data_IF_400612588060
#
_entry.id   IF_400612588060
#
_cell.length_a   1.000
_cell.length_b   1.000
_cell.length_c   1.000
_cell.angle_alpha   90.00
_cell.angle_beta   90.00
_cell.angle_gamma   90.00
#
_symmetry.space_group_name_H-M   'P 1'
#
loop_
_entity.id
_entity.type
_entity.pdbx_description
1 polymer ?
#
# COMPACT_ATOMS: atom_id res chain seq x y z
N UNK A 1 -19.57 3.47 17.68
CA UNK A 1 -20.23 4.76 16.67
C UNK A 1 -19.59 4.30 15.08
N UNK A 2 -20.25 3.25 14.57
CA UNK A 2 -20.42 2.37 13.87
C UNK A 2 -21.48 3.20 12.64
N UNK A 3 -21.17 3.77 12.02
CA UNK A 3 -22.63 4.88 11.07
C UNK A 3 -21.88 4.56 9.64
N UNK A 4 -22.83 4.18 8.55
CA UNK A 4 -22.55 4.55 7.57
C UNK A 4 -23.61 5.30 6.45
N UNK A 5 -22.69 6.95 5.82
CA UNK A 5 -22.99 8.07 5.46
C UNK A 5 -23.77 7.33 4.03
N UNK A 6 -25.56 7.72 3.90
CA UNK A 6 -25.67 7.18 2.44
C UNK A 6 -26.34 8.52 1.90
N UNK A 7 -25.89 9.86 2.09
CA UNK A 7 -26.38 10.88 1.69
C UNK A 7 -25.52 12.08 2.20
N UNK A 8 -25.81 13.10 1.49
CA UNK A 8 -25.38 14.83 1.93
C UNK A 8 -26.18 15.56 1.17
N UNK A 9 -27.05 16.32 1.71
CA UNK A 9 -27.82 17.15 1.14
C UNK A 9 -27.09 18.79 1.65
N UNK A 10 -26.82 19.70 0.45
CA UNK A 10 -26.30 20.85 0.96
C UNK A 10 -27.70 21.76 1.05
N UNK A 11 -27.89 22.36 2.00
CA UNK A 11 -28.91 23.62 2.01
C UNK A 11 -28.44 24.62 2.01
N UNK A 12 -28.81 25.97 1.43
CA UNK A 12 -28.71 26.97 0.90
C UNK A 12 -27.66 27.36 -0.20
N UNK A 13 -27.47 28.72 -0.35
CA UNK A 13 -26.77 28.91 -1.93
C UNK A 13 -25.23 28.98 -1.10
N UNK A 14 -24.32 29.23 -2.44
CA UNK A 14 -22.41 29.03 -1.74
C UNK A 14 -21.81 29.78 -0.78
N UNK A 15 -22.94 30.85 -1.14
CA UNK A 15 -22.17 32.10 -0.09
C UNK A 15 -23.42 32.66 0.86
N UNK A 16 -24.21 31.78 1.18
CA UNK A 16 -24.63 32.16 2.17
C UNK A 16 -24.26 32.13 3.65
N UNK A 17 -24.76 32.92 5.00
CA UNK A 17 -23.72 33.14 5.82
C UNK A 17 -24.79 31.41 6.44
N UNK A 18 -25.60 31.15 6.13
CA UNK A 18 -26.80 30.17 6.90
C UNK A 18 -26.47 28.60 5.80
N UNK A 19 -25.83 28.65 5.33
CA UNK A 19 -25.33 27.69 4.59
C UNK A 19 -24.74 26.56 5.63
N UNK A 20 -25.58 25.36 5.39
CA UNK A 20 -25.21 24.09 6.69
C UNK A 20 -25.48 22.67 5.52
N UNK A 21 -25.03 21.47 5.97
CA UNK A 21 -25.40 20.51 5.50
C UNK A 21 -25.99 19.66 5.93
N UNK A 22 -27.11 18.72 5.39
CA UNK A 22 -27.59 17.54 6.40
C UNK A 22 -27.03 16.12 5.34
N UNK A 23 -26.37 15.88 6.70
CA UNK A 23 -25.73 13.95 6.46
C UNK A 23 -26.52 12.80 7.01
N UNK A 24 -27.14 12.35 6.02
CA UNK A 24 -27.91 10.86 5.82
C UNK A 24 -27.34 9.96 6.15
N UNK A 25 -27.24 8.98 7.58
CA UNK A 25 -26.87 7.52 7.46
C UNK A 25 -27.30 6.14 8.43
N UNK A 26 -26.98 5.73 8.19
CA UNK A 26 -28.09 4.67 8.94
C UNK A 26 -26.28 3.94 10.32
N UNK A 27 -26.87 3.52 11.22
CA UNK A 27 -25.95 2.80 12.12
C UNK A 27 -25.87 1.37 11.64
N UNK A 28 -24.05 0.84 10.92
CA UNK A 28 -23.95 -0.12 10.72
C UNK A 28 -24.43 -1.76 11.17
N UNK A 29 -24.79 -1.92 12.10
CA UNK A 29 -25.07 -2.75 12.98
C UNK A 29 -26.61 -3.18 12.94
N UNK A 30 -27.49 -2.07 13.01
CA UNK A 30 -29.06 -1.84 12.51
C UNK A 30 -29.53 -1.49 11.56
N UNK A 31 -28.96 -1.15 10.93
CA UNK A 31 -29.22 -0.94 9.16
C UNK A 31 -30.84 -0.30 9.18
N UNK A 32 -31.34 -0.64 10.28
CA UNK A 32 -33.04 0.59 10.03
C UNK A 32 -33.04 1.37 10.78
N UNK A 33 -32.12 1.81 11.42
CA UNK A 33 -32.15 3.28 12.72
C UNK A 33 -31.25 4.40 11.72
N UNK A 34 -31.94 4.86 10.51
CA UNK A 34 -32.21 6.08 9.98
C UNK A 34 -31.64 7.46 10.97
N UNK A 35 -30.68 8.00 10.48
CA UNK A 35 -30.47 9.38 11.44
C UNK A 35 -29.97 10.48 10.15
N UNK A 36 -30.48 11.56 10.48
CA UNK A 36 -30.00 13.14 9.97
C UNK A 36 -29.18 13.53 10.88
N UNK A 37 -28.24 14.70 10.35
CA UNK A 37 -27.32 15.38 11.13
C UNK A 37 -27.09 16.63 10.37
N UNK A 38 -27.95 17.63 10.99
CA UNK A 38 -27.28 18.59 10.54
C UNK A 38 -25.83 19.34 10.68
N UNK A 39 -24.98 20.05 9.77
CA UNK A 39 -23.53 19.81 10.60
C UNK A 39 -22.95 21.57 9.42
N UNK A 40 -22.70 22.43 10.10
CA UNK A 40 -21.83 23.45 9.61
C UNK A 40 -21.00 23.19 8.74
N UNK A 41 -19.95 21.85 8.50
CA UNK A 41 -18.46 21.65 8.25
C UNK A 41 -18.10 20.33 8.16
N UNK A 42 -18.13 19.88 6.85
CA UNK A 42 -17.43 18.14 6.98
C UNK A 42 -16.09 17.92 6.10
N UNK A 43 -15.50 17.30 7.13
CA UNK A 43 -14.17 16.53 6.42
C UNK A 43 -14.09 15.01 6.45
N UNK A 44 -13.63 15.00 5.05
CA UNK A 44 -13.12 13.69 4.49
C UNK A 44 -11.66 13.64 4.63
N UNK A 45 -11.30 12.80 4.98
CA UNK A 45 -9.89 11.63 4.98
C UNK A 45 -9.79 10.31 4.75
N UNK A 46 -9.99 10.38 3.29
CA UNK A 46 -9.65 8.91 2.91
C UNK A 46 -8.93 8.41 2.83
N UNK A 47 -7.83 9.39 2.92
CA UNK A 47 -5.96 8.24 2.64
C UNK A 47 -5.89 8.35 0.83
N UNK A 48 -4.60 8.20 0.99
CA UNK A 48 -4.25 8.19 -0.97
C UNK A 48 -4.27 6.98 -1.35
N UNK A 49 -4.79 5.75 -0.49
CA UNK A 49 -4.70 4.82 -1.46
C UNK A 49 -6.34 4.17 -0.95
N UNK A 50 -6.81 4.49 -0.57
CA UNK A 50 -8.56 4.23 -0.92
C UNK A 50 -9.49 3.40 -1.95
N UNK A 51 -8.91 3.48 -2.94
CA UNK A 51 -9.22 2.55 -3.88
C UNK A 51 -8.06 1.45 -4.71
N UNK A 52 -8.43 0.53 -4.84
CA UNK A 52 -7.92 -0.29 -5.26
C UNK A 52 -7.75 -0.67 -6.89
N UNK A 53 -6.89 -0.87 -7.30
CA UNK A 53 -6.87 -1.25 -8.94
C UNK A 53 -7.12 -2.33 -9.48
N UNK A 54 -8.49 -3.24 -9.70
CA UNK A 54 -8.44 -4.65 -9.89
C UNK A 54 -7.96 -4.78 -11.32
N UNK A 55 -7.68 -5.73 -11.48
CA UNK A 55 -6.65 -6.12 -12.71
C UNK A 55 -7.44 -7.87 -13.05
N UNK A 56 -8.35 -7.26 -13.81
CA UNK A 56 -9.30 -8.90 -14.67
C UNK A 56 -7.90 -9.22 -15.53
N UNK A 57 -7.22 -10.92 -15.06
CA UNK A 57 -6.52 -11.51 -15.99
C UNK A 57 -7.02 -12.61 -16.83
N UNK A 58 -6.74 -12.89 -18.25
CA UNK A 58 -7.54 -13.56 -18.86
C UNK A 58 -7.32 -15.22 -18.82
N UNK A 59 -8.14 -15.59 -18.18
CA UNK A 59 -7.99 -17.33 -17.43
C UNK A 59 -8.37 -17.33 -15.98
N UNK A 60 -8.62 -16.30 -15.92
CA UNK A 60 -8.10 -16.67 -14.05
C UNK A 60 -9.59 -16.91 -13.71
N UNK A 61 -10.84 -17.03 -13.98
CA UNK A 61 -11.97 -17.83 -13.59
C UNK A 61 -11.70 -19.50 -14.31
N UNK A 62 -10.49 -19.88 -15.09
CA UNK A 62 -9.97 -20.93 -15.44
C UNK A 62 -9.15 -21.72 -14.28
N UNK A 63 -8.45 -20.92 -12.87
CA UNK A 63 -7.56 -21.07 -12.24
C UNK A 63 -8.12 -21.90 -10.83
N UNK A 64 -7.59 -23.21 -10.69
CA UNK A 64 -8.45 -24.05 -9.43
C UNK A 64 -7.84 -23.56 -7.81
N UNK A 65 -6.97 -22.44 -7.89
CA UNK A 65 -6.65 -22.07 -7.01
C UNK A 65 -6.94 -20.68 -6.28
N UNK A 66 -6.76 -20.54 -4.92
CA UNK A 66 -7.33 -19.09 -4.44
C UNK A 66 -6.46 -17.89 -5.05
N UNK A 67 -7.39 -17.14 -5.43
CA UNK A 67 -7.05 -15.01 -6.33
C UNK A 67 -7.73 -14.40 -5.10
N UNK A 68 -6.68 -13.88 -4.56
CA UNK A 68 -7.48 -13.07 -4.07
C UNK A 68 -6.16 -11.44 -4.31
N UNK A 69 -6.76 -10.32 -3.45
CA UNK A 69 -6.22 -8.79 -3.95
C UNK A 69 -4.94 -8.62 -2.57
N UNK A 70 -4.78 -9.72 -1.85
CA UNK A 70 -3.70 -9.58 -0.49
C UNK A 70 -4.01 -8.59 0.13
N UNK A 71 -5.09 -8.16 0.39
CA UNK A 71 -5.61 -6.85 0.94
C UNK A 71 -7.10 -6.99 1.76
N UNK A 72 -7.00 -6.43 3.06
CA UNK A 72 -8.05 -6.75 3.99
C UNK A 72 -8.34 -8.15 4.53
N UNK A 73 -7.32 -9.19 4.53
CA UNK A 73 -7.46 -10.03 4.96
C UNK A 73 -8.23 -11.11 4.33
N UNK A 74 -8.52 -10.44 2.83
CA UNK A 74 -9.19 -11.47 1.81
C UNK A 74 -8.51 -12.65 1.59
N UNK A 75 -7.25 -13.21 2.28
CA UNK A 75 -6.48 -14.36 2.30
C UNK A 75 -6.87 -15.28 3.40
N UNK A 76 -7.38 -16.44 3.76
CA UNK A 76 -7.02 -16.86 4.86
C UNK A 76 -6.34 -17.68 4.85
N UNK A 77 -5.84 -17.51 6.27
CA UNK A 77 -4.01 -17.71 6.70
C UNK A 77 -3.71 -19.61 6.61
N UNK A 78 -5.00 -20.40 6.89
CA UNK A 78 -4.68 -20.95 6.81
C UNK A 78 -4.25 -22.27 4.82
N UNK A 79 -4.46 -21.35 4.16
CA UNK A 79 -4.62 -21.78 2.69
C UNK A 79 -2.61 -20.95 2.54
N UNK A 80 -2.18 -20.46 3.39
CA UNK A 80 -0.75 -20.33 3.04
C UNK A 80 0.04 -21.59 3.07
N UNK A 81 -0.02 -22.02 4.36
CA UNK A 81 0.59 -23.79 4.64
C UNK A 81 0.98 -24.25 3.50
N UNK A 82 2.29 -24.59 3.08
CA UNK A 82 2.83 -25.46 1.94
C UNK A 82 2.10 -25.05 0.46
N UNK A 83 1.41 -23.64 0.52
CA UNK A 83 1.43 -23.50 -0.59
C UNK A 83 2.64 -22.92 -1.91
N UNK A 84 2.38 -22.75 -3.19
CA UNK A 84 3.01 -22.42 -4.17
C UNK A 84 2.08 -21.41 -4.26
N UNK A 85 2.46 -20.16 -4.35
CA UNK A 85 2.33 -18.44 -4.20
C UNK A 85 2.97 -18.02 -5.44
N UNK A 86 1.83 -17.29 -5.93
CA UNK A 86 2.24 -15.84 -7.11
C UNK A 86 1.15 -15.09 -6.84
N UNK A 87 2.86 -13.74 -6.44
CA UNK A 87 2.35 -12.29 -5.84
C UNK A 87 2.55 -11.50 -7.43
N UNK A 88 1.35 -11.32 -7.98
CA UNK A 88 1.74 -9.98 -9.37
C UNK A 88 1.84 -8.70 -8.88
N UNK A 89 3.23 -7.76 -8.88
CA UNK A 89 3.19 -6.58 -8.71
C UNK A 89 4.35 -6.40 -7.71
N UNK A 90 5.46 -5.53 -7.15
CA UNK A 90 6.38 -5.53 -6.29
C UNK A 90 6.03 -3.99 -5.59
N UNK A 91 5.30 -3.79 -5.40
CA UNK A 91 4.46 -2.70 -4.29
C UNK A 91 5.17 -3.61 -2.66
N UNK A 92 4.78 -1.97 -2.01
CA UNK A 92 4.95 -2.07 -0.60
C UNK A 92 4.15 -3.24 0.03
N UNK A 93 2.78 -3.76 -0.21
CA UNK A 93 2.05 -4.45 0.00
C UNK A 93 2.60 -6.08 -0.30
N UNK A 94 3.37 -6.15 -1.58
CA UNK A 94 3.81 -7.44 -2.16
C UNK A 94 5.01 -7.73 -1.42
N UNK A 95 5.73 -6.94 -0.63
CA UNK A 95 6.62 -7.40 0.56
C UNK A 95 6.32 -7.85 1.58
N UNK A 96 5.15 -7.22 1.91
CA UNK A 96 4.66 -7.91 3.41
C UNK A 96 3.75 -8.89 2.99
N UNK A 97 3.07 -9.12 2.18
CA UNK A 97 2.78 -10.76 1.50
C UNK A 97 3.46 -11.66 1.25
N UNK A 98 4.87 -11.27 1.18
CA UNK A 98 6.04 -12.48 0.72
C UNK A 98 6.26 -12.89 1.75
N UNK A 99 6.52 -11.96 3.03
CA UNK A 99 6.85 -11.82 4.52
C UNK A 99 5.56 -12.90 5.24
N UNK A 100 4.19 -12.42 4.85
CA UNK A 100 3.51 -13.32 5.48
C UNK A 100 3.33 -14.87 4.81
N UNK A 101 3.60 -14.95 3.60
CA UNK A 101 3.51 -16.30 2.76
C UNK A 101 5.00 -16.96 3.40
N UNK A 102 5.95 -16.14 3.93
CA UNK A 102 7.32 -16.88 4.81
C UNK A 102 7.10 -17.61 6.00
N UNK A 103 6.09 -16.34 6.44
CA UNK A 103 5.69 -16.96 8.28
C UNK A 103 4.82 -17.92 8.51
N UNK A 104 3.58 -17.51 7.44
CA UNK A 104 2.77 -19.04 7.32
C UNK A 104 3.12 -20.10 6.81
N UNK A 105 4.46 -20.17 6.16
CA UNK A 105 5.15 -21.87 5.67
C UNK A 105 4.73 -22.12 3.95
N UNK A 106 4.72 -21.14 3.40
CA UNK A 106 4.45 -21.36 1.61
C UNK A 106 5.49 -22.03 1.80
N UNK A 107 5.34 -23.15 0.61
CA UNK A 107 6.55 -24.05 0.19
C UNK A 107 6.95 -23.36 -0.94
N UNK A 108 6.94 -22.31 -1.44
CA UNK A 108 7.41 -21.55 -2.69
C UNK A 108 6.01 -20.44 -3.07
N UNK A 109 7.18 -19.32 -3.24
CA UNK A 109 7.01 -17.87 -3.39
C UNK A 109 7.43 -17.55 -4.72
N UNK A 110 6.79 -17.01 -5.65
CA UNK A 110 6.90 -16.14 -7.34
C UNK A 110 6.67 -14.86 -6.78
N UNK A 111 7.36 -13.89 -6.77
CA UNK A 111 7.44 -12.44 -7.65
C UNK A 111 7.28 -12.16 -8.48
N UNK A 112 6.52 -11.79 -9.44
CA UNK A 112 6.53 -11.64 -11.11
C UNK A 112 6.16 -9.85 -10.78
N UNK A 113 7.48 -9.39 -11.30
CA UNK A 113 7.05 -7.79 -11.76
C UNK A 113 7.50 -7.67 -12.98
N UNK A 114 7.70 -6.38 -12.84
CA UNK A 114 7.69 -5.67 -14.53
C UNK A 114 9.00 -5.13 -14.24
N UNK A 115 9.37 -4.48 -12.75
CA UNK A 115 10.60 -4.15 -12.24
C UNK A 115 10.69 -4.13 -10.85
N UNK A 116 11.86 -3.99 -10.81
CA UNK A 116 12.33 -4.72 -9.10
C UNK A 116 12.65 -3.12 -8.32
N UNK A 117 11.22 -3.74 -7.16
CA UNK A 117 11.25 -2.36 -6.25
C UNK A 117 12.44 -2.02 -5.47
N UNK A 118 12.98 -0.85 -5.18
CA UNK A 118 14.00 -0.73 -3.95
C UNK A 118 13.81 -1.40 -2.72
N UNK A 119 13.51 -2.40 -1.72
CA UNK A 119 13.21 -2.65 -0.70
C UNK A 119 14.17 -2.18 0.23
N UNK A 120 13.88 -1.02 1.10
CA UNK A 120 14.77 -0.94 1.88
C UNK A 120 14.83 -1.37 2.83
N UNK A 121 15.61 -1.95 3.64
CA UNK A 121 16.01 -2.51 4.95
C UNK A 121 15.41 -2.07 6.11
N UNK A 122 14.45 -2.41 7.16
CA UNK A 122 13.93 -1.88 8.46
C UNK A 122 14.80 -0.63 8.54
N UNK A 123 16.09 -1.10 9.21
CA UNK A 123 16.95 -0.89 9.92
C UNK A 123 17.52 1.01 9.49
N UNK A 124 17.58 0.85 8.29
CA UNK A 124 17.91 1.97 7.34
C UNK A 124 16.74 2.90 7.35
N UNK A 125 15.85 2.56 6.67
CA UNK A 125 14.51 3.20 7.03
C UNK A 125 14.56 4.01 8.56
N UNK A 126 14.98 3.41 10.08
CA UNK A 126 14.67 3.59 10.80
C UNK A 126 15.50 4.79 11.27
N UNK A 127 16.96 4.98 10.40
CA UNK A 127 17.97 6.04 10.36
C UNK A 127 17.44 7.33 9.86
N UNK A 128 16.94 7.04 8.08
CA UNK A 128 16.18 8.10 7.75
C UNK A 128 15.25 8.80 8.69
N UNK A 129 14.45 7.98 9.17
CA UNK A 129 12.71 8.38 10.07
C UNK A 129 13.80 9.35 10.73
N UNK A 130 15.07 8.98 11.95
CA UNK A 130 15.84 9.85 12.69
C UNK A 130 16.05 11.38 12.44
N UNK A 131 16.32 11.02 11.03
CA UNK A 131 17.04 12.42 10.49
C UNK A 131 16.44 13.68 10.55
N UNK A 132 16.77 14.58 11.30
CA UNK A 132 16.15 16.00 11.26
C UNK A 132 16.70 16.98 9.37
N UNK A 133 17.53 16.45 9.57
CA UNK A 133 17.99 16.85 7.59
C UNK A 133 17.72 15.16 7.13
N UNK A 134 17.24 15.79 5.78
CA UNK A 134 17.21 14.65 4.89
C UNK A 134 18.20 13.82 4.23
N UNK A 135 18.49 12.45 4.88
CA UNK A 135 19.42 11.51 4.48
C UNK A 135 20.04 11.54 3.00
N UNK A 136 21.43 11.81 2.76
CA UNK A 136 22.03 11.84 1.34
C UNK A 136 21.94 10.62 1.09
N UNK A 137 21.06 10.24 -0.23
CA UNK A 137 20.55 8.73 -0.91
C UNK A 137 21.86 8.44 -1.06
N UNK A 138 23.12 8.56 -1.57
CA UNK A 138 24.36 7.72 -0.95
C UNK A 138 24.48 6.94 0.07
N UNK A 139 24.80 7.71 1.37
CA UNK A 139 24.46 7.01 2.47
C UNK A 139 23.24 5.99 2.63
N UNK A 140 22.36 6.16 2.38
CA UNK A 140 21.12 5.05 2.14
C UNK A 140 21.35 4.24 1.66
N UNK A 141 21.50 4.19 0.29
CA UNK A 141 22.48 2.79 -0.74
C UNK A 141 23.41 2.31 -0.38
N UNK A 142 24.24 2.84 0.99
CA UNK A 142 25.57 2.03 1.06
C UNK A 142 24.81 1.70 1.88
N UNK A 143 23.80 1.94 2.93
CA UNK A 143 23.65 1.31 4.22
C UNK A 143 22.96 -0.22 3.81
N UNK A 144 21.99 -0.36 2.40
CA UNK A 144 21.35 -1.55 1.96
C UNK A 144 22.29 -2.42 1.82
N UNK A 145 23.64 -2.15 0.89
CA UNK A 145 24.33 -2.88 0.60
C UNK A 145 24.87 -4.89 1.45
N UNK A 146 24.92 -4.07 3.02
CA UNK A 146 25.14 -5.72 3.64
C UNK A 146 23.56 -6.77 3.63
N UNK A 147 22.48 -6.33 3.41
CA UNK A 147 21.33 -7.07 3.47
C UNK A 147 21.14 -7.40 2.21
N UNK A 148 21.62 -6.52 1.24
CA UNK A 148 21.61 -6.76 -0.33
C UNK A 148 22.27 -8.20 -0.84
N UNK A 149 23.51 -7.90 -0.13
CA UNK A 149 24.28 -8.99 -0.53
C UNK A 149 23.93 -10.55 0.18
N UNK A 150 23.70 -10.19 1.18
CA UNK A 150 23.61 -11.13 2.31
C UNK A 150 21.95 -12.18 1.57
N UNK A 151 20.79 -11.25 0.99
CA UNK A 151 19.81 -12.34 -0.21
C UNK A 151 20.14 -12.45 -1.25
N UNK A 152 21.43 -11.88 -2.04
CA UNK A 152 21.61 -12.33 -3.10
C UNK A 152 20.91 -11.20 -3.84
N UNK A 153 20.58 -10.00 -3.63
CA UNK A 153 19.19 -9.05 -4.05
C UNK A 153 20.15 -8.38 -5.32
N UNK A 154 21.72 -8.20 -5.02
CA UNK A 154 22.56 -7.41 -6.14
C UNK A 154 22.72 -6.17 -5.95
N UNK A 155 23.39 -5.09 -6.56
CA UNK A 155 23.46 -3.92 -6.35
C UNK A 155 22.83 -3.58 -5.89
N UNK A 156 22.60 -2.52 -4.66
CA UNK A 156 21.35 -1.66 -4.71
C UNK A 156 21.30 -0.56 -5.55
N UNK A 157 22.68 -0.08 -5.74
CA UNK A 157 22.80 1.37 -6.54
C UNK A 157 22.12 0.73 -8.21
N UNK A 158 22.03 -0.37 -9.00
CA UNK A 158 22.08 -1.08 -10.47
C UNK A 158 19.53 -0.82 -10.27
N UNK A 159 19.11 -0.73 -9.41
CA UNK A 159 17.76 -0.63 -9.00
C UNK A 159 17.43 0.00 -10.22
N UNK A 160 16.27 0.70 -11.01
CA UNK A 160 15.74 1.66 -11.92
C UNK A 160 15.32 1.89 -11.05
N UNK A 161 14.57 2.46 -10.00
CA UNK A 161 14.64 3.77 -8.91
C UNK A 161 15.56 4.64 -8.42
N UNK A 162 16.84 3.87 -8.93
CA UNK A 162 18.34 5.20 -8.71
C UNK A 162 18.97 5.29 -9.87
N UNK A 163 19.07 7.07 -9.82
CA UNK A 163 19.48 7.75 -10.99
C UNK A 163 21.07 7.93 -10.24
N UNK A 164 21.91 7.80 -10.94
CA UNK A 164 23.16 8.75 -10.49
C UNK A 164 24.10 9.30 -11.68
N UNK A 165 25.25 10.12 -11.18
CA UNK A 165 26.15 10.11 -11.82
C UNK A 165 27.27 8.84 -11.83
N UNK A 166 27.93 9.33 -13.36
CA UNK A 166 28.77 7.80 -13.28
C UNK A 166 29.64 7.53 -12.71
N UNK A 167 30.53 8.78 -11.80
CA UNK A 167 30.87 8.58 -10.35
C UNK A 167 30.27 8.02 -8.92
N UNK A 168 29.04 7.83 -9.00
CA UNK A 168 28.37 7.61 -7.79
C UNK A 168 27.97 9.07 -6.83
N UNK A 169 28.76 10.14 -7.31
CA UNK A 169 28.82 10.66 -6.07
C UNK A 169 27.68 11.65 -6.39
N UNK A 170 26.88 11.75 -7.21
CA UNK A 170 25.20 12.33 -7.39
C UNK A 170 24.45 11.44 -7.53
N UNK A 171 23.60 10.70 -6.27
CA UNK A 171 22.47 10.27 -6.67
C UNK A 171 21.40 10.49 -5.95
N UNK A 172 19.78 9.74 -7.02
CA UNK A 172 18.73 10.64 -6.13
C UNK A 172 17.90 8.77 -5.75
N UNK A 173 16.71 9.16 -5.53
CA UNK A 173 16.31 7.96 -5.48
C UNK A 173 14.56 8.49 -5.64
N UNK A 174 14.23 8.01 -6.84
CA UNK A 174 12.94 8.73 -7.79
C UNK A 174 12.05 6.96 -7.32
N UNK A 175 10.91 7.33 -7.04
CA UNK A 175 9.36 6.75 -7.54
C UNK A 175 8.76 7.29 -8.92
N UNK A 176 9.44 6.84 -9.88
CA UNK A 176 8.39 7.35 -10.75
C UNK A 176 7.52 6.53 -11.01
N UNK A 177 6.11 6.81 -10.96
CA UNK A 177 4.93 6.25 -11.17
C UNK A 177 4.98 6.33 -12.61
#
# INVERSE_FOLDING_TARGET
FRHDVTGMDIIGKPNDHDRYYVLSGHNVDNKEEKFQQATSCFYHFPGAYFNPRIINYPGEESFDGLIAYGMHDDIPYDHLNRSTTAILGNGAFAVENIRTCCEYGAEKIYLVTRRKNLASPRLSCWFVHQSIIPVPARMVLNSFIPMYEATGMGDPWDYWSVNCSKDRKQCTISSAS
#
